data_IF_741282708357
#
_entry.id   IF_741282708357
#
_cell.length_a   1.000
_cell.length_b   1.000
_cell.length_c   1.000
_cell.angle_alpha   90.00
_cell.angle_beta   90.00
_cell.angle_gamma   90.00
#
_symmetry.space_group_name_H-M   'P 1'
#
loop_
_entity.id
_entity.type
_entity.pdbx_description
1 polymer ?
#
# COMPACT_ATOMS: atom_id res chain seq x y z
N UNK A 1 6.47 -34.18 -2.02
CA UNK A 1 7.96 -34.53 -1.31
C UNK A 1 8.96 -33.48 -2.66
N UNK A 2 7.94 -33.25 -3.79
CA UNK A 2 9.29 -32.67 -4.73
C UNK A 2 9.18 -30.76 -4.33
N UNK A 3 7.88 -30.33 -3.48
CA UNK A 3 7.72 -29.08 -3.18
C UNK A 3 8.79 -28.52 -2.33
N UNK A 4 9.34 -29.72 -1.35
CA UNK A 4 10.17 -29.33 -0.11
C UNK A 4 11.58 -29.24 -0.48
N UNK A 5 11.73 -30.25 -1.95
CA UNK A 5 13.10 -30.04 -2.23
C UNK A 5 13.14 -28.52 -3.39
N UNK A 6 12.38 -28.27 -3.84
CA UNK A 6 12.12 -26.30 -4.69
C UNK A 6 12.28 -25.83 -3.71
N UNK A 7 11.46 -25.83 -2.17
CA UNK A 7 11.62 -24.35 -1.43
C UNK A 7 13.33 -24.42 -0.54
N UNK A 8 14.10 -25.44 -0.33
CA UNK A 8 15.31 -25.76 -0.10
C UNK A 8 16.33 -25.37 -1.10
N UNK A 9 16.05 -25.57 -2.51
CA UNK A 9 16.93 -24.68 -3.53
C UNK A 9 16.89 -23.19 -3.83
N UNK A 10 15.25 -22.75 -3.59
CA UNK A 10 14.69 -21.52 -3.33
C UNK A 10 15.17 -20.24 -2.70
N UNK A 11 15.28 -21.18 -1.12
CA UNK A 11 16.04 -20.31 0.22
C UNK A 11 17.65 -20.48 -0.47
N UNK A 12 18.46 -21.19 -0.64
CA UNK A 12 19.76 -21.37 -0.88
C UNK A 12 19.82 -19.60 -1.57
N UNK A 13 19.31 -20.20 -2.67
CA UNK A 13 20.20 -19.05 -3.84
C UNK A 13 19.24 -17.88 -3.17
N UNK A 14 18.24 -17.31 -2.67
CA UNK A 14 17.52 -16.16 -1.95
C UNK A 14 18.74 -15.65 -0.88
N UNK A 15 19.07 -16.64 -0.04
CA UNK A 15 20.17 -16.59 1.53
C UNK A 15 21.44 -15.90 0.49
N UNK A 16 21.56 -16.36 -0.47
CA UNK A 16 23.12 -16.00 -1.11
C UNK A 16 22.96 -14.39 -2.03
N UNK A 17 21.83 -14.52 -2.48
CA UNK A 17 21.98 -12.97 -2.91
C UNK A 17 21.60 -12.09 -1.98
N UNK A 18 20.65 -12.59 -1.28
CA UNK A 18 21.08 -11.12 0.03
C UNK A 18 22.49 -11.06 0.72
N UNK A 19 22.88 -12.21 1.06
CA UNK A 19 24.32 -12.30 1.23
C UNK A 19 25.54 -11.00 0.38
N UNK A 20 24.64 -10.74 -1.09
CA UNK A 20 25.84 -9.91 -1.78
C UNK A 20 24.86 -8.69 -1.71
N UNK A 21 24.16 -8.62 -1.24
CA UNK A 21 23.31 -7.38 -1.33
C UNK A 21 24.18 -5.97 -1.27
N UNK A 22 23.64 -5.09 -1.67
CA UNK A 22 23.73 -3.58 -1.60
C UNK A 22 23.49 -2.93 -1.50
N UNK A 23 23.06 -1.65 -0.37
CA UNK A 23 21.69 -0.92 -0.06
C UNK A 23 22.80 0.37 -0.27
N UNK A 24 23.63 0.61 -0.22
CA UNK A 24 24.59 1.88 -0.50
C UNK A 24 23.38 3.50 -1.36
N UNK A 25 22.92 2.57 -2.18
CA UNK A 25 22.27 3.63 -3.36
C UNK A 25 20.68 3.41 -3.42
N UNK A 26 20.38 3.12 -1.93
CA UNK A 26 18.84 2.78 -1.31
C UNK A 26 18.34 4.30 -1.07
N UNK A 27 17.68 4.83 -0.94
CA UNK A 27 16.97 6.12 -1.24
C UNK A 27 15.23 6.55 -1.26
N UNK A 28 15.25 5.97 -1.94
CA UNK A 28 13.46 5.74 -1.91
C UNK A 28 12.79 4.49 -1.79
N UNK A 29 12.13 4.29 -0.92
CA UNK A 29 11.27 3.31 -0.37
C UNK A 29 9.89 2.91 -0.36
N UNK A 30 8.94 2.01 -0.75
CA UNK A 30 7.81 2.07 -0.58
C UNK A 30 7.73 0.98 0.71
N UNK A 31 6.70 0.61 1.33
CA UNK A 31 5.89 -0.08 2.65
C UNK A 31 5.14 -0.30 2.31
N UNK A 32 5.08 -1.76 2.08
CA UNK A 32 3.47 -2.68 1.99
C UNK A 32 3.34 -3.38 2.66
N UNK A 33 2.30 -4.02 3.07
CA UNK A 33 1.04 -5.32 4.16
C UNK A 33 1.08 -6.11 2.97
N UNK A 34 1.18 -7.42 3.10
CA UNK A 34 0.42 -8.27 2.68
C UNK A 34 0.11 -9.37 3.97
N UNK A 35 -0.99 -10.74 3.69
CA UNK A 35 -1.65 -11.19 4.01
C UNK A 35 -0.73 -12.81 4.44
N UNK A 36 0.84 -12.99 5.02
CA UNK A 36 1.08 -14.03 4.63
C UNK A 36 0.14 -15.45 4.24
N UNK A 37 -1.08 -15.82 5.26
CA UNK A 37 -1.71 -16.84 5.61
C UNK A 37 -3.31 -16.40 5.75
N UNK A 38 -4.82 -17.21 5.69
CA UNK A 38 -5.58 -16.69 6.59
C UNK A 38 -5.52 -16.18 7.90
N UNK A 39 -5.87 -15.34 7.99
CA UNK A 39 -5.70 -15.17 9.67
C UNK A 39 -5.33 -13.39 9.86
N UNK A 40 -4.55 -13.44 10.79
CA UNK A 40 -3.99 -11.60 11.22
C UNK A 40 -2.41 -12.29 11.11
N UNK A 41 -1.85 -13.12 10.15
CA UNK A 41 0.03 -13.16 9.97
C UNK A 41 -0.18 -12.48 8.72
N UNK A 42 0.70 -10.92 9.30
CA UNK A 42 1.26 -10.16 7.86
C UNK A 42 2.76 -10.40 7.60
N UNK A 43 2.83 -9.43 6.59
CA UNK A 43 4.68 -9.46 6.31
C UNK A 43 4.45 -8.14 5.49
N UNK A 44 5.30 -7.35 6.03
CA UNK A 44 6.19 -6.16 5.35
C UNK A 44 7.08 -6.67 4.51
N UNK A 45 7.04 -5.39 3.38
CA UNK A 45 7.38 -5.59 2.00
C UNK A 45 8.54 -4.31 2.41
N UNK A 46 9.37 -4.26 2.21
CA UNK A 46 10.22 -3.19 1.80
C UNK A 46 10.70 -2.80 0.50
N UNK A 47 10.59 -1.99 -0.59
CA UNK A 47 10.97 -2.14 -2.04
C UNK A 47 11.59 -0.86 -2.24
N UNK A 48 12.32 -0.86 -2.74
CA UNK A 48 13.68 -0.23 -3.55
C UNK A 48 12.57 0.19 -5.07
N UNK A 49 12.18 1.86 -5.06
CA UNK A 49 11.68 1.98 -6.12
C UNK A 49 12.53 2.37 -7.59
N UNK A 50 13.82 2.84 -7.22
CA UNK A 50 14.03 2.92 -8.03
C UNK A 50 14.63 1.54 -8.84
N UNK A 51 15.18 0.92 -8.49
CA UNK A 51 15.38 -0.56 -8.72
C UNK A 51 14.22 -1.50 -9.14
N UNK A 52 13.37 -1.25 -8.49
CA UNK A 52 11.80 -1.69 -8.40
C UNK A 52 12.51 -3.18 -7.75
N UNK A 53 13.25 -3.64 -6.77
CA UNK A 53 13.09 -4.75 -6.21
C UNK A 53 12.82 -4.52 -4.77
N UNK A 54 12.40 -6.07 -4.31
CA UNK A 54 12.50 -6.07 -2.75
C UNK A 54 13.65 -6.09 -1.87
N UNK A 55 13.93 -5.46 -1.12
CA UNK A 55 14.84 -5.04 -0.29
C UNK A 55 15.04 -5.80 1.08
N UNK A 56 14.06 -6.19 1.71
CA UNK A 56 13.20 -6.24 2.69
C UNK A 56 12.28 -6.85 3.40
N UNK A 57 11.73 -7.79 3.85
CA UNK A 57 10.69 -8.61 4.38
C UNK A 57 10.45 -9.13 5.43
N UNK A 58 9.81 -9.07 6.57
CA UNK A 58 9.59 -9.35 8.20
C UNK A 58 8.23 -9.49 8.47
N UNK A 59 7.83 -10.21 8.85
CA UNK A 59 6.78 -10.35 9.74
C UNK A 59 6.29 -9.74 10.44
N UNK A 60 4.60 -9.25 10.71
CA UNK A 60 4.28 -8.25 11.20
C UNK A 60 4.15 -6.96 10.74
N UNK A 61 3.08 -6.02 11.15
CA UNK A 61 2.90 -4.72 10.52
C UNK A 61 3.09 -3.64 11.37
N UNK A 62 3.77 -3.68 12.26
CA UNK A 62 3.91 -2.75 13.38
C UNK A 62 5.04 -1.73 13.47
N UNK A 63 5.52 -0.50 14.03
CA UNK A 63 6.61 0.67 13.62
C UNK A 63 7.56 -0.64 13.82
N UNK A 64 8.02 -1.76 14.75
CA UNK A 64 8.91 -2.26 14.42
C UNK A 64 9.67 -2.70 13.48
N UNK A 65 8.52 -2.96 12.44
CA UNK A 65 9.30 -3.34 10.99
C UNK A 65 10.24 -2.67 10.40
N UNK A 66 9.92 -1.27 10.42
CA UNK A 66 11.09 -0.21 9.70
C UNK A 66 12.10 0.06 10.22
N UNK A 67 11.76 -0.30 11.88
CA UNK A 67 13.64 -0.26 12.58
C UNK A 67 13.99 -1.61 12.41
N UNK A 68 13.84 -2.88 12.12
CA UNK A 68 14.05 -4.07 11.06
C UNK A 68 14.70 -3.97 9.84
N UNK A 69 14.03 -2.94 9.13
CA UNK A 69 14.45 -3.02 8.17
C UNK A 69 15.53 -1.38 8.03
N UNK A 70 15.76 -0.62 8.76
CA UNK A 70 16.85 0.29 9.33
C UNK A 70 18.17 -0.84 9.67
N UNK A 71 18.29 -1.47 10.69
CA UNK A 71 19.17 -2.78 11.31
C UNK A 71 19.61 -3.11 9.74
N UNK A 72 18.67 -3.94 8.68
CA UNK A 72 18.86 -4.75 7.94
C UNK A 72 19.73 -4.07 6.65
N UNK A 73 19.47 -2.64 6.62
CA UNK A 73 20.08 -1.61 5.44
C UNK A 73 21.05 -1.36 6.02
N UNK A 74 21.21 -0.90 7.29
CA UNK A 74 22.86 -0.97 7.69
C UNK A 74 23.89 -2.44 7.22
N UNK A 75 23.51 -3.34 8.05
CA UNK A 75 23.78 -4.49 7.73
C UNK A 75 24.49 -4.74 6.22
N UNK A 76 23.75 -4.15 4.93
CA UNK A 76 23.86 -4.25 3.84
C UNK A 76 24.22 -2.74 2.78
N UNK A 77 25.38 -2.27 3.62
CA UNK A 77 25.89 -0.98 3.91
C UNK A 77 25.37 0.32 3.00
N UNK A 78 23.59 0.14 3.27
CA UNK A 78 23.32 1.06 3.10
C UNK A 78 23.13 2.16 4.52
N UNK A 79 22.15 3.13 5.04
CA UNK A 79 22.31 4.09 5.67
C UNK A 79 20.98 4.70 5.73
N UNK A 80 20.27 4.24 7.29
CA UNK A 80 18.71 5.13 7.40
C UNK A 80 18.79 6.55 7.03
N UNK A 81 20.06 7.22 7.00
CA UNK A 81 19.72 8.83 6.64
C UNK A 81 19.77 9.41 5.09
N UNK A 82 20.05 8.21 4.60
CA UNK A 82 20.43 8.58 2.94
C UNK A 82 19.24 8.01 2.61
N UNK A 83 17.85 7.13 3.23
CA UNK A 83 16.82 7.40 2.99
C UNK A 83 15.69 8.35 3.29
N UNK A 84 15.31 9.57 1.66
CA UNK A 84 14.97 10.49 1.56
C UNK A 84 13.53 10.71 1.38
N UNK A 85 13.01 9.36 0.29
CA UNK A 85 11.54 9.38 0.84
C UNK A 85 10.79 7.74 0.54
N UNK A 86 9.61 8.01 2.09
CA UNK A 86 9.15 6.93 2.14
C UNK A 86 7.79 6.67 1.57
N UNK A 87 7.34 5.89 0.62
CA UNK A 87 6.10 5.86 0.37
C UNK A 87 4.97 4.50 1.10
N UNK A 88 4.30 4.94 1.69
CA UNK A 88 3.53 4.11 2.78
C UNK A 88 2.24 4.35 2.69
N UNK A 89 1.14 3.15 3.49
CA UNK A 89 -0.08 3.43 3.65
C UNK A 89 -0.40 4.48 4.66
N UNK A 90 -1.76 5.15 4.80
CA UNK A 90 -2.18 5.60 6.02
C UNK A 90 -1.83 4.79 7.58
N UNK A 91 -1.42 4.22 7.53
CA UNK A 91 -0.91 3.11 8.87
C UNK A 91 -0.63 4.05 9.96
N UNK A 92 -1.04 3.91 11.13
CA UNK A 92 -0.43 5.39 12.06
C UNK A 92 0.86 4.83 12.84
N UNK A 93 1.51 2.77 12.46
CA UNK A 93 2.20 2.40 13.36
C UNK A 93 3.79 2.48 11.94
N UNK A 94 3.16 2.73 10.71
CA UNK A 94 4.40 2.95 9.91
C UNK A 94 4.40 4.30 9.76
N UNK A 95 3.57 5.28 9.61
CA UNK A 95 3.90 6.55 9.97
C UNK A 95 4.92 6.83 11.59
N UNK A 96 4.55 6.07 12.75
CA UNK A 96 5.36 5.85 14.10
C UNK A 96 6.41 5.98 13.56
N UNK A 97 7.06 3.97 13.09
CA UNK A 97 8.20 3.80 12.46
C UNK A 97 8.93 4.92 11.72
N UNK A 98 8.39 4.98 10.64
CA UNK A 98 9.11 5.80 9.56
C UNK A 98 10.13 7.20 10.12
N UNK A 99 8.85 7.76 11.06
CA UNK A 99 9.08 9.04 11.71
C UNK A 99 10.34 8.74 12.71
N UNK A 100 10.24 7.92 13.43
CA UNK A 100 11.63 7.26 14.46
C UNK A 100 12.70 6.70 14.09
N UNK A 101 12.59 5.98 12.39
CA UNK A 101 13.90 5.19 12.52
C UNK A 101 14.51 5.67 10.99
N UNK A 102 13.26 6.31 10.36
CA UNK A 102 13.98 7.40 8.63
C UNK A 102 13.63 8.52 9.17
N UNK A 103 14.60 9.73 10.12
CA UNK A 103 13.98 10.58 10.28
C UNK A 103 14.36 11.52 9.56
N UNK A 104 15.02 11.65 7.76
CA UNK A 104 15.55 12.27 7.00
C UNK A 104 14.66 12.06 6.33
N UNK A 105 13.59 11.02 6.14
CA UNK A 105 12.79 10.68 4.73
C UNK A 105 11.25 11.23 4.96
N UNK A 106 10.78 12.10 3.70
CA UNK A 106 9.84 12.72 3.71
C UNK A 106 8.81 11.11 3.30
N UNK A 107 7.62 11.21 4.51
CA UNK A 107 5.92 10.40 3.67
C UNK A 107 5.66 11.21 3.05
N UNK A 108 4.86 9.84 2.12
CA UNK A 108 4.34 10.44 0.77
C UNK A 108 3.47 9.28 1.25
N UNK A 109 1.96 9.36 1.12
CA UNK A 109 0.99 8.38 1.03
C UNK A 109 0.64 7.53 -0.07
N UNK A 110 0.56 6.51 0.12
CA UNK A 110 0.43 5.22 -1.51
C UNK A 110 -1.23 6.31 -2.18
N UNK A 111 -1.56 6.20 -3.26
CA UNK A 111 -2.39 7.09 -3.99
C UNK A 111 -3.29 5.88 -3.51
N UNK A 112 -3.06 4.97 -3.89
CA UNK A 112 -4.43 3.50 -3.92
C UNK A 112 -5.12 3.59 -2.76
N UNK A 113 -4.01 3.86 -1.68
CA UNK A 113 -5.27 3.97 -0.56
C UNK A 113 -5.63 5.13 0.01
N UNK A 114 -5.14 6.30 -0.37
CA UNK A 114 -5.66 7.57 -0.08
C UNK A 114 -7.09 7.66 -1.12
N UNK A 115 -6.94 7.14 -2.41
CA UNK A 115 -8.34 7.13 -3.68
C UNK A 115 -9.38 6.02 -2.61
N UNK A 116 -9.12 4.83 -2.39
CA UNK A 116 -9.79 4.17 -1.69
C UNK A 116 -10.84 4.47 -0.25
N UNK A 117 -10.15 5.38 0.78
CA UNK A 117 -10.66 5.94 1.50
C UNK A 117 -11.55 6.94 0.96
N UNK A 118 -11.36 7.82 0.15
CA UNK A 118 -12.37 8.69 -0.48
C UNK A 118 -13.57 8.32 -0.89
N UNK A 119 -13.54 6.79 -2.02
CA UNK A 119 -14.14 6.13 -2.14
C UNK A 119 -15.09 5.30 -1.21
N UNK A 120 -14.56 4.79 -0.45
CA UNK A 120 -15.37 4.23 0.35
C UNK A 120 -16.14 5.20 1.55
N UNK A 121 -15.91 6.67 1.64
CA UNK A 121 -16.83 7.55 1.91
C UNK A 121 -17.51 8.17 1.44
N UNK A 122 -17.29 7.72 -0.06
CA UNK A 122 -18.90 8.63 -0.93
C UNK A 122 -19.84 7.31 -0.73
N UNK A 123 -18.94 6.32 -0.89
CA UNK A 123 -20.18 5.12 -0.76
C UNK A 123 -20.87 4.92 0.41
N UNK A 124 -20.15 5.22 1.12
CA UNK A 124 -20.98 5.61 2.88
C UNK A 124 -22.28 6.24 3.09
N UNK A 125 -21.69 7.34 2.57
CA UNK A 125 -22.62 8.93 2.19
C UNK A 125 -23.87 8.08 0.90
N UNK A 126 -23.61 7.61 0.11
CA UNK A 126 -23.99 6.98 -0.99
C UNK A 126 -25.44 6.25 -0.06
N UNK A 127 -25.31 5.13 0.46
CA UNK A 127 -25.87 4.06 0.82
C UNK A 127 -26.68 4.49 2.03
N UNK A 128 -26.31 5.88 2.82
CA UNK A 128 -26.99 6.02 3.93
C UNK A 128 -28.58 6.96 3.21
N UNK A 129 -27.96 7.87 1.86
CA UNK A 129 -29.07 8.75 1.58
C UNK A 129 -29.64 7.19 0.39
N UNK A 130 -29.67 6.99 -0.03
CA UNK A 130 -30.44 5.43 -0.90
C UNK A 130 -31.83 4.59 -0.23
N UNK A 131 -31.38 5.32 0.95
CA UNK A 131 -33.13 4.18 2.34
C UNK A 131 -33.94 5.46 1.86
N UNK A 132 -33.60 6.73 1.47
CA UNK A 132 -34.93 7.62 1.25
C UNK A 132 -35.09 7.69 -0.34
N UNK A 133 -34.28 7.67 -0.89
CA UNK A 133 -33.84 7.96 -2.65
C UNK A 133 -33.81 6.76 -3.32
N UNK A 134 -35.03 5.54 -4.33
CA UNK A 134 -34.43 4.56 -4.64
C UNK A 134 -33.99 4.58 -6.24
N UNK A 135 -33.68 5.93 -6.31
CA UNK A 135 -32.76 6.75 -7.48
C UNK A 135 -30.68 5.72 -7.13
N UNK A 136 -30.66 5.98 -5.87
CA UNK A 136 -29.51 5.60 -5.46
C UNK A 136 -29.10 4.29 -5.87
N UNK A 137 -29.90 3.82 -5.59
CA UNK A 137 -29.73 1.75 -5.60
C UNK A 137 -29.24 1.44 -6.94
N UNK A 138 -28.08 0.70 -7.01
CA UNK A 138 -26.98 0.18 -7.93
C UNK A 138 -25.95 1.21 -8.52
N UNK A 139 -26.21 2.57 -8.35
CA UNK A 139 -25.62 3.59 -8.56
C UNK A 139 -24.11 3.46 -8.16
N UNK A 140 -23.59 2.84 -7.36
CA UNK A 140 -22.03 2.76 -6.72
C UNK A 140 -21.27 2.74 -7.72
N UNK A 141 -21.25 2.34 -8.97
CA UNK A 141 -19.90 2.14 -9.83
C UNK A 141 -20.43 3.60 -10.82
N UNK A 142 -21.00 4.82 -10.99
CA UNK A 142 -21.45 5.96 -11.40
C UNK A 142 -20.55 7.21 -10.72
N UNK A 143 -20.42 6.37 -8.94
CA UNK A 143 -19.79 7.70 -8.40
C UNK A 143 -17.91 7.32 -8.14
N UNK A 144 -18.56 5.81 -8.46
CA UNK A 144 -16.84 5.56 -7.97
C UNK A 144 -15.44 5.16 -9.42
N UNK A 145 -16.26 5.41 -10.21
CA UNK A 145 -15.29 5.50 -12.19
C UNK A 145 -15.33 6.23 -12.17
N UNK A 146 -13.92 6.30 -13.23
CA UNK A 146 -13.72 7.93 -13.67
C UNK A 146 -14.38 8.30 -14.94
N UNK A 147 -15.46 9.46 -14.51
CA UNK A 147 -16.19 9.88 -15.89
C UNK A 147 -15.86 9.44 -17.49
N UNK A 148 -13.99 9.36 -17.59
CA UNK A 148 -14.05 9.29 -19.10
C UNK A 148 -14.55 7.82 -19.27
N UNK A 149 -14.36 6.86 -17.96
CA UNK A 149 -14.78 5.25 -18.47
C UNK A 149 -15.75 5.00 -17.88
N UNK A 150 -16.93 5.50 -18.27
CA UNK A 150 -18.08 5.30 -17.87
C UNK A 150 -18.63 5.28 -19.40
N UNK A 151 -19.77 4.50 -19.44
CA UNK A 151 -20.47 4.19 -20.57
C UNK A 151 -21.43 5.94 -21.56
N UNK A 152 -21.79 6.06 -22.48
CA UNK A 152 -22.87 7.08 -22.71
C UNK A 152 -23.70 7.01 -22.03
N UNK A 153 -24.48 6.30 -21.61
CA UNK A 153 -25.89 6.11 -20.73
C UNK A 153 -25.36 6.14 -19.10
N UNK A 154 -23.99 5.55 -18.35
CA UNK A 154 -23.48 6.21 -17.18
C UNK A 154 -23.50 7.61 -17.09
N UNK A 155 -22.80 8.16 -17.74
CA UNK A 155 -22.68 9.72 -17.61
C UNK A 155 -23.87 10.20 -17.85
N UNK A 156 -24.67 10.06 -18.68
CA UNK A 156 -26.19 10.72 -18.91
C UNK A 156 -26.62 10.28 -17.12
N UNK A 157 -26.87 9.20 -17.15
CA UNK A 157 -27.62 8.75 -15.48
C UNK A 157 -26.56 9.44 -14.25
N UNK A 158 -25.22 9.57 -14.39
CA UNK A 158 -24.75 10.54 -13.15
C UNK A 158 -24.76 11.62 -13.30
N UNK A 159 -25.44 12.25 -14.81
CA UNK A 159 -25.61 13.53 -14.59
C UNK A 159 -27.35 14.10 -13.97
N UNK A 160 -27.73 13.05 -14.25
CA UNK A 160 -29.23 12.98 -13.65
C UNK A 160 -29.42 13.17 -11.62
N UNK A 161 -27.96 12.23 -11.56
CA UNK A 161 -28.39 11.85 -10.17
C UNK A 161 -27.59 13.10 -9.65
N UNK A 162 -26.66 13.60 -10.44
CA UNK A 162 -26.00 15.71 -9.45
C UNK A 162 -26.79 16.01 -9.06
N UNK A 163 -27.80 16.16 -10.56
CA UNK A 163 -29.11 17.65 -10.46
C UNK A 163 -30.15 17.15 -8.61
N UNK A 164 -30.31 15.84 -7.93
CA UNK A 164 -30.86 15.78 -7.42
C UNK A 164 -30.27 16.74 -5.56
N UNK A 165 -29.31 17.11 -5.88
CA UNK A 165 -28.95 17.96 -5.02
C UNK A 165 -28.26 16.66 -3.45
N UNK A 166 -27.61 16.03 -3.89
CA UNK A 166 -27.43 14.59 -3.24
C UNK A 166 -26.28 15.16 -1.98
N UNK A 167 -26.08 14.40 -0.84
CA UNK A 167 -24.61 14.96 -0.33
C UNK A 167 -23.65 13.51 -0.48
N UNK A 168 -23.94 12.91 -1.41
CA UNK A 168 -23.11 11.80 -1.94
C UNK A 168 -22.10 12.41 -2.86
#
# INVERSE_FOLDING_TARGET
>A
EHDTRLWRVLRHWVEQARARADYADVSRVCIDETAAKRGHDYVSLFVDIDQRRVVFVTEGRGADTVREFADDLEAHNGDASHIKQVCIDMSAAFIKGVTDNLTEAEITFDKFHAVKLVNDAVDKVRRAESKGRPELRRSRYLWLRNEPSLSAEGRANLAALTRLHLKT
#
